data_IF_546045540651
#
_entry.id   IF_546045540651
#
_cell.length_a   1.000
_cell.length_b   1.000
_cell.length_c   1.000
_cell.angle_alpha   90.00
_cell.angle_beta   90.00
_cell.angle_gamma   90.00
#
_symmetry.space_group_name_H-M   'P 1'
#
loop_
_entity.id
_entity.type
_entity.pdbx_description
1 polymer ?
#
# COMPACT_ATOMS: atom_id res chain seq x y z
N UNK A 1 4.50 19.21 10.67
CA UNK A 1 4.65 18.86 8.91
C UNK A 1 3.11 19.58 9.24
N UNK A 2 2.40 19.90 7.92
CA UNK A 2 1.42 19.99 8.25
C UNK A 2 0.54 18.91 7.50
N UNK A 3 -0.41 18.52 7.57
CA UNK A 3 -1.32 17.60 6.96
C UNK A 3 -2.47 18.81 5.90
N UNK A 4 -2.25 18.54 4.46
CA UNK A 4 -3.41 19.01 3.34
C UNK A 4 -3.97 17.92 2.57
N UNK A 5 -5.34 17.79 2.64
CA UNK A 5 -5.80 17.18 1.68
C UNK A 5 -5.92 17.78 0.02
N UNK A 6 -5.41 17.23 -1.00
CA UNK A 6 -5.66 17.69 -2.44
C UNK A 6 -6.79 16.50 -3.17
N UNK A 7 -7.36 17.45 -4.56
CA UNK A 7 -7.58 16.34 -5.50
C UNK A 7 -6.70 15.81 -6.43
N UNK A 8 -6.41 15.39 -6.55
CA UNK A 8 -5.27 14.42 -7.52
C UNK A 8 -6.20 14.28 -8.97
N UNK A 9 -7.48 13.99 -8.84
CA UNK A 9 -8.00 13.49 -10.11
C UNK A 9 -9.85 13.41 -9.82
N UNK A 10 -10.76 14.19 -10.84
CA UNK A 10 -11.81 13.71 -10.46
C UNK A 10 -12.06 12.70 -11.61
N UNK A 11 -12.79 11.18 -11.25
CA UNK A 11 -13.69 10.26 -12.41
C UNK A 11 -14.92 10.66 -12.62
N UNK A 12 -15.43 9.49 -12.15
CA UNK A 12 -16.98 9.59 -11.39
C UNK A 12 -16.75 10.12 -9.88
N UNK A 13 -16.13 10.18 -9.12
CA UNK A 13 -16.21 11.22 -8.04
C UNK A 13 -14.53 11.45 -7.79
N UNK A 14 -14.11 12.73 -7.11
CA UNK A 14 -13.47 13.24 -6.57
C UNK A 14 -12.11 11.97 -6.41
N UNK A 15 -10.44 12.30 -6.36
CA UNK A 15 -9.91 11.13 -5.52
C UNK A 15 -8.93 12.13 -4.98
N UNK A 16 -8.69 12.12 -3.49
CA UNK A 16 -8.24 12.79 -3.29
C UNK A 16 -6.74 12.30 -2.10
N UNK A 17 -5.62 12.88 -1.94
CA UNK A 17 -4.72 12.51 -1.26
C UNK A 17 -4.58 13.34 -0.03
N UNK A 18 -3.84 12.85 1.05
CA UNK A 18 -3.25 13.86 2.49
C UNK A 18 -1.69 13.65 2.42
N UNK A 19 -1.67 14.88 1.86
CA UNK A 19 -0.32 15.48 1.69
C UNK A 19 0.70 15.69 3.04
N UNK A 20 1.60 15.12 3.47
CA UNK A 20 2.26 15.42 4.40
C UNK A 20 3.72 15.60 4.17
N UNK A 21 3.64 17.20 4.84
CA UNK A 21 4.85 17.74 4.17
C UNK A 21 5.42 19.19 4.75
N UNK A 22 6.46 19.83 4.78
CA UNK A 22 7.32 21.28 5.23
C UNK A 22 7.76 21.68 3.79
N UNK A 23 7.66 23.35 3.71
CA UNK A 23 8.25 24.10 2.92
C UNK A 23 9.67 23.75 2.91
N UNK A 24 10.38 23.68 4.32
CA UNK A 24 11.40 23.37 4.28
C UNK A 24 12.34 22.27 3.84
N UNK A 25 11.41 21.54 3.16
CA UNK A 25 11.70 20.24 2.89
C UNK A 25 12.86 20.59 1.57
N UNK A 26 13.85 19.70 1.36
CA UNK A 26 14.33 19.75 -0.01
C UNK A 26 13.53 19.48 -1.18
N UNK A 27 13.44 20.47 -2.31
CA UNK A 27 12.96 20.50 -4.21
C UNK A 27 13.38 19.53 -4.36
N UNK A 28 14.10 19.17 -4.41
CA UNK A 28 14.65 18.15 -5.16
C UNK A 28 14.58 16.33 -4.37
N UNK A 29 14.16 16.12 -3.40
CA UNK A 29 13.84 15.03 -2.09
C UNK A 29 13.08 14.12 -2.74
N UNK A 30 13.04 12.99 -2.95
CA UNK A 30 12.03 11.93 -2.73
C UNK A 30 11.00 11.97 -2.65
N UNK A 31 9.30 12.02 -3.37
CA UNK A 31 8.45 11.78 -2.57
C UNK A 31 7.96 10.33 -2.70
N UNK A 32 6.99 10.10 -1.44
CA UNK A 32 7.07 8.79 -0.71
C UNK A 32 5.45 9.05 -1.01
N UNK A 33 4.54 7.98 -2.16
CA UNK A 33 3.69 7.65 -2.38
C UNK A 33 3.03 6.21 -1.89
N UNK A 34 2.16 6.17 -0.89
CA UNK A 34 1.22 5.58 -0.17
C UNK A 34 -0.06 5.10 -0.58
N UNK A 35 -0.39 3.57 -0.58
CA UNK A 35 -1.70 3.21 -0.94
C UNK A 35 -2.04 2.75 0.19
N UNK A 36 -3.34 3.06 0.90
CA UNK A 36 -3.76 2.36 2.26
C UNK A 36 -4.06 0.58 2.18
N UNK A 37 -4.53 0.07 2.93
CA UNK A 37 -4.85 -1.20 3.33
C UNK A 37 -6.37 -1.75 3.33
N UNK A 38 -6.87 -2.85 3.06
CA UNK A 38 -8.19 -2.72 3.05
C UNK A 38 -8.85 -3.85 1.80
N UNK A 39 -7.96 -4.63 1.40
CA UNK A 39 -8.42 -5.58 0.11
C UNK A 39 -9.10 -5.36 -0.64
N UNK A 40 -8.47 -3.87 -1.18
CA UNK A 40 -9.52 -2.91 -2.39
C UNK A 40 -10.81 -2.80 -1.94
N UNK A 41 -11.31 -3.02 -1.17
CA UNK A 41 -13.33 -2.98 -0.89
C UNK A 41 -13.37 -1.94 0.82
N UNK A 42 -11.75 -1.13 0.89
CA UNK A 42 -12.32 -0.30 2.86
C UNK A 42 -10.76 0.61 2.39
N UNK A 43 -10.87 1.04 3.99
CA UNK A 43 -9.36 1.43 4.11
C UNK A 43 -9.73 2.94 3.14
N UNK A 44 -8.69 4.02 3.73
CA UNK A 44 -8.32 5.56 3.45
C UNK A 44 -7.33 5.99 3.59
N UNK A 45 -7.18 6.81 3.26
CA UNK A 45 -5.70 7.66 2.68
C UNK A 45 -5.13 8.56 4.10
N UNK A 46 -5.82 8.62 5.55
CA UNK A 46 -5.03 8.64 6.81
C UNK A 46 -4.90 6.77 7.39
N UNK A 47 -5.29 5.86 6.92
CA UNK A 47 -5.09 4.73 7.19
C UNK A 47 -3.13 4.62 7.01
N UNK A 48 -2.42 5.46 6.97
CA UNK A 48 -0.82 5.35 6.66
C UNK A 48 -0.24 5.07 8.02
N UNK A 49 0.68 4.13 8.63
CA UNK A 49 0.85 4.25 9.84
C UNK A 49 1.91 5.25 10.71
N UNK A 50 1.55 5.38 11.55
CA UNK A 50 2.52 6.58 12.17
C UNK A 50 4.09 6.45 11.84
N UNK A 51 4.55 5.56 11.52
CA UNK A 51 6.13 5.10 11.69
C UNK A 51 6.55 5.45 10.22
N UNK A 52 5.38 5.26 9.19
CA UNK A 52 6.11 5.43 7.99
C UNK A 52 5.98 6.97 7.95
N UNK A 53 4.87 7.82 8.42
CA UNK A 53 5.20 9.25 8.63
C UNK A 53 6.67 9.66 8.92
N UNK A 54 6.89 9.26 10.03
CA UNK A 54 8.06 9.33 10.69
C UNK A 54 9.28 9.03 9.92
N UNK A 55 9.01 8.16 9.31
CA UNK A 55 10.05 7.75 8.24
C UNK A 55 10.54 9.19 7.33
N UNK A 56 9.38 9.37 6.69
CA UNK A 56 9.46 10.42 6.14
C UNK A 56 9.69 11.44 6.21
N UNK A 57 9.24 12.20 7.80
CA UNK A 57 9.56 13.72 8.46
C UNK A 57 11.33 13.39 8.51
N UNK A 58 11.82 12.30 8.79
CA UNK A 58 12.86 12.42 9.10
C UNK A 58 14.14 12.24 7.81
N UNK A 59 13.45 12.16 6.57
CA UNK A 59 13.64 11.86 5.70
C UNK A 59 13.81 13.24 4.85
N UNK A 60 12.89 13.67 5.13
CA UNK A 60 12.05 15.54 4.84
C UNK A 60 11.59 14.63 3.25
N UNK A 61 10.80 13.59 3.49
CA UNK A 61 10.46 13.34 1.74
C UNK A 61 8.86 13.89 2.04
N UNK A 62 8.18 14.30 1.08
CA UNK A 62 6.75 14.71 1.11
C UNK A 62 6.24 12.93 1.10
N UNK A 63 5.33 13.08 2.05
CA UNK A 63 4.09 11.71 2.17
C UNK A 63 2.83 12.10 1.89
N UNK A 64 2.50 10.94 0.25
CA UNK A 64 1.58 11.74 -0.67
C UNK A 64 1.08 10.78 0.29
N UNK A 65 -0.58 10.16 0.74
CA UNK A 65 -1.39 8.69 0.73
C UNK A 65 -2.55 8.80 0.05
N UNK A 66 -2.50 8.61 -0.36
CA UNK A 66 -3.57 8.89 -2.02
C UNK A 66 -4.66 7.51 -1.74
N UNK A 67 -6.36 8.10 -1.91
CA UNK A 67 -7.10 7.46 -1.80
C UNK A 67 -7.52 6.30 -3.00
N UNK A 68 -7.69 5.36 -3.57
CA UNK A 68 -8.52 4.85 -4.88
C UNK A 68 -9.76 4.49 -4.77
N UNK A 69 -10.50 4.07 -5.87
CA UNK A 69 -12.24 3.96 -6.07
C UNK A 69 -11.69 2.22 -5.94
N UNK A 70 -13.23 2.03 -4.34
CA UNK A 70 -13.09 0.73 -3.81
C UNK A 70 -13.70 0.06 -4.87
N UNK A 71 -13.97 -1.81 -4.30
CA UNK A 71 -14.44 -2.88 -5.02
C UNK A 71 -15.61 -3.24 -3.93
N UNK A 72 -16.76 -3.23 -5.33
CA UNK A 72 -17.06 -3.83 -6.65
C UNK A 72 -17.16 -2.81 -7.38
N UNK A 73 -17.58 -1.57 -7.21
CA UNK A 73 -17.67 -0.69 -8.13
C UNK A 73 -16.53 -0.09 -9.19
N UNK A 74 -15.78 -0.31 -8.51
CA UNK A 74 -14.61 -0.41 -9.52
C UNK A 74 -13.83 -1.80 -10.35
N UNK A 75 -12.86 -1.84 -10.66
CA UNK A 75 -12.14 -3.15 -11.43
C UNK A 75 -10.69 -2.60 -11.87
N UNK A 76 -10.38 -3.41 -12.83
CA UNK A 76 -8.57 -2.94 -12.38
C UNK A 76 -8.20 -2.02 -13.45
N UNK A 77 -9.04 -1.88 -14.71
CA UNK A 77 -8.96 -0.53 -15.47
C UNK A 77 -9.09 0.66 -14.83
N UNK A 78 -10.04 0.87 -13.70
CA UNK A 78 -10.25 1.76 -13.16
C UNK A 78 -9.03 2.08 -11.83
N UNK A 79 -9.03 1.06 -11.26
CA UNK A 79 -7.53 0.99 -10.64
C UNK A 79 -6.38 1.66 -11.33
N UNK A 80 -5.94 0.98 -12.03
CA UNK A 80 -5.21 2.09 -12.99
C UNK A 80 -4.97 3.34 -13.66
N UNK A 81 -6.00 3.34 -13.91
CA UNK A 81 -6.43 5.11 -13.96
C UNK A 81 -6.15 5.54 -12.33
N UNK A 82 -6.70 5.10 -11.58
CA UNK A 82 -6.62 5.81 -10.31
C UNK A 82 -4.77 5.82 -9.96
N UNK A 83 -4.46 4.66 -9.81
CA UNK A 83 -2.77 4.86 -9.12
C UNK A 83 -2.48 5.51 -10.41
N UNK A 84 -2.53 5.61 -11.48
CA UNK A 84 -1.99 6.78 -12.66
C UNK A 84 -1.70 7.92 -12.43
N UNK A 85 -2.76 8.51 -11.68
CA UNK A 85 -2.79 9.88 -11.87
C UNK A 85 -2.19 9.96 -9.95
N UNK A 86 -2.26 9.11 -9.45
CA UNK A 86 -2.45 9.40 -8.09
C UNK A 86 -0.21 9.88 -8.14
N UNK A 87 0.22 8.72 -9.37
CA UNK A 87 1.55 8.24 -9.40
C UNK A 87 2.29 9.89 -10.43
N UNK A 88 1.25 10.36 -11.29
CA UNK A 88 1.81 11.59 -11.91
C UNK A 88 1.51 12.75 -10.61
N UNK A 89 0.29 12.99 -10.24
CA UNK A 89 0.19 13.99 -9.13
C UNK A 89 1.69 13.92 -8.16
N UNK A 90 2.26 12.85 -7.99
CA UNK A 90 3.26 12.55 -6.66
C UNK A 90 4.55 13.14 -7.77
N UNK A 91 4.73 12.97 -8.77
CA UNK A 91 6.22 13.12 -9.96
C UNK A 91 6.10 14.81 -9.70
N UNK A 92 4.80 15.49 -10.16
CA UNK A 92 4.18 16.86 -10.07
C UNK A 92 4.38 17.78 -8.94
N UNK A 93 4.54 17.13 -7.66
CA UNK A 93 4.16 17.61 -6.20
C UNK A 93 5.04 18.98 -6.12
N UNK A 94 5.01 19.64 -5.57
CA UNK A 94 5.21 21.24 -5.56
C UNK A 94 5.83 21.96 -7.00
N UNK A 95 4.90 21.65 -7.79
CA UNK A 95 5.06 22.37 -8.98
C UNK A 95 6.16 22.98 -9.98
N UNK A 96 6.92 22.12 -9.51
CA UNK A 96 8.61 22.48 -10.21
C UNK A 96 8.79 20.95 -10.91
N UNK A 97 10.35 21.12 -10.74
CA UNK A 97 11.09 19.66 -12.02
C UNK A 97 9.85 18.42 -11.53
N UNK A 98 9.97 17.32 -12.44
CA UNK A 98 9.28 16.03 -12.08
C UNK A 98 10.51 15.06 -11.25
N UNK A 99 9.66 14.88 -10.06
CA UNK A 99 10.15 14.20 -8.57
C UNK A 99 10.36 13.11 -8.89
N UNK A 100 11.51 12.28 -8.24
CA UNK A 100 11.66 10.78 -8.07
C UNK A 100 10.47 10.51 -6.96
N UNK A 101 9.77 9.53 -7.20
CA UNK A 101 8.64 8.66 -6.44
C UNK A 101 9.54 7.45 -5.99
N UNK A 102 9.42 7.67 -4.43
CA UNK A 102 9.38 5.90 -3.68
C UNK A 102 7.81 5.53 -3.99
N UNK A 103 7.54 4.47 -4.17
CA UNK A 103 5.84 4.04 -4.36
C UNK A 103 5.62 2.82 -2.68
N UNK A 104 5.06 3.13 -1.89
CA UNK A 104 4.53 1.85 -1.79
C UNK A 104 3.09 1.89 -0.78
N UNK A 105 2.67 0.38 0.09
CA UNK A 105 1.24 0.19 -0.03
C UNK A 105 1.50 -0.85 0.94
N UNK A 106 -0.05 -1.07 1.94
CA UNK A 106 -0.07 -1.86 3.18
C UNK A 106 -1.01 -2.73 2.40
N UNK A 107 -1.18 -4.18 2.48
CA UNK A 107 -1.76 -5.45 2.47
C UNK A 107 -2.21 -5.32 0.50
N UNK A 108 -3.27 -4.79 0.20
CA UNK A 108 -4.08 -4.72 -1.16
C UNK A 108 -3.20 -3.11 -1.51
N UNK A 109 -3.00 -2.32 -0.86
CA UNK A 109 -2.25 -1.07 -1.18
C UNK A 109 -1.17 -1.17 -1.82
N UNK A 110 -0.28 -2.57 -1.79
CA UNK A 110 0.88 -2.82 -2.11
C UNK A 110 0.84 -3.39 -3.73
N UNK A 111 -0.35 -3.77 -4.13
CA UNK A 111 -0.79 -3.83 -5.65
C UNK A 111 -0.97 -2.90 -6.31
N UNK A 112 -1.38 -1.70 -5.42
CA UNK A 112 -1.33 -0.21 -6.75
C UNK A 112 0.41 0.03 -6.59
N UNK A 113 0.93 -0.12 -5.90
CA UNK A 113 2.34 0.26 -6.23
C UNK A 113 3.34 -1.17 -7.56
N UNK A 114 2.64 -2.17 -7.01
CA UNK A 114 3.32 -3.04 -8.15
C UNK A 114 2.18 -3.00 -9.68
N UNK A 115 1.48 -2.24 -9.42
CA UNK A 115 0.71 -2.19 -11.29
C UNK A 115 1.28 -0.63 -11.43
N UNK A 116 1.63 0.19 -10.80
CA UNK A 116 2.79 1.49 -11.07
C UNK A 116 4.25 0.89 -11.49
N UNK A 117 4.78 -0.09 -10.99
CA UNK A 117 5.53 -0.62 -11.07
C UNK A 117 5.76 -1.11 -12.94
N UNK A 118 4.59 -1.81 -13.30
CA UNK A 118 4.68 -2.41 -14.08
C UNK A 118 4.52 -1.39 -15.57
N UNK A 119 3.59 -0.78 -15.52
CA UNK A 119 2.46 -0.38 -16.15
C UNK A 119 3.39 0.90 -16.60
N UNK A 120 4.04 1.91 -15.64
CA UNK A 120 3.89 3.37 -16.01
C UNK A 120 5.64 3.57 -16.20
N UNK A 121 6.13 4.74 -16.80
CA UNK A 121 7.45 5.41 -16.97
C UNK A 121 7.04 6.39 -16.67
N UNK A 122 8.59 7.26 -15.96
CA UNK A 122 9.22 6.65 -15.64
C UNK A 122 8.97 5.63 -14.17
N UNK A 123 9.89 4.70 -14.18
CA UNK A 123 9.99 3.83 -12.47
C UNK A 123 10.02 4.74 -11.50
N UNK A 124 9.34 4.23 -10.70
CA UNK A 124 10.19 4.74 -9.04
C UNK A 124 11.15 3.95 -8.74
N UNK A 125 11.77 4.90 -7.36
CA UNK A 125 12.95 4.55 -7.10
C UNK A 125 12.97 3.26 -6.74
N UNK A 126 11.91 3.17 -5.34
CA UNK A 126 12.02 2.12 -5.20
C UNK A 126 10.53 1.38 -4.65
N UNK A 127 10.11 0.29 -4.30
CA UNK A 127 8.73 -0.50 -3.92
C UNK A 127 9.27 -0.78 -2.25
N UNK A 128 8.28 -0.06 -1.78
CA UNK A 128 7.88 -0.84 -0.46
C UNK A 128 6.64 -1.72 0.33
N UNK A 129 6.86 -2.35 0.41
CA UNK A 129 5.53 -3.57 0.49
C UNK A 129 5.37 -3.60 2.30
N UNK A 130 4.29 -3.40 2.75
CA UNK A 130 3.83 -3.41 4.13
C UNK A 130 2.51 -4.82 4.22
N UNK A 131 2.88 -5.97 4.87
CA UNK A 131 2.60 -7.03 4.81
C UNK A 131 1.48 -7.45 3.10
N UNK A 132 2.09 -6.94 2.21
CA UNK A 132 1.18 -6.46 1.09
C UNK A 132 0.73 -7.65 -0.11
N UNK A 133 -0.13 -7.09 -0.72
CA UNK A 133 -0.44 -8.42 -1.90
C UNK A 133 0.56 -7.60 -3.42
N UNK A 134 1.49 -8.22 -3.79
CA UNK A 134 2.37 -8.27 -5.00
C UNK A 134 1.19 -8.00 -6.35
N UNK A 135 0.70 -9.47 -6.53
CA UNK A 135 -0.33 -9.48 -7.29
C UNK A 135 -1.59 -10.70 -6.88
N UNK A 136 -2.90 -10.34 -7.12
CA UNK A 136 -3.72 -11.80 -7.23
C UNK A 136 -4.02 -12.99 -7.88
N UNK A 137 -2.55 -13.39 -8.61
CA UNK A 137 -2.70 -14.46 -9.50
C UNK A 137 -2.03 -15.70 -8.43
N UNK A 138 -1.40 -15.65 -7.37
CA UNK A 138 -1.34 -16.55 -6.64
C UNK A 138 -2.33 -17.75 -5.69
N UNK A 139 -2.17 -18.81 -6.19
CA UNK A 139 -2.98 -19.60 -6.15
C UNK A 139 -3.96 -19.13 -4.51
N UNK A 140 -3.50 -18.43 -3.63
CA UNK A 140 -3.81 -18.10 -2.57
C UNK A 140 -5.20 -17.31 -2.57
N UNK A 141 -5.15 -16.41 -3.57
CA UNK A 141 -6.37 -15.28 -3.74
C UNK A 141 -7.31 -16.65 -5.08
N UNK A 142 -7.15 -17.43 -5.30
CA UNK A 142 -8.33 -18.39 -6.19
C UNK A 142 -7.88 -19.94 -6.12
N UNK A 143 -8.26 -20.24 -5.07
CA UNK A 143 -8.05 -21.42 -4.55
C UNK A 143 -9.14 -21.39 -3.53
N UNK A 144 -10.69 -21.49 -3.65
CA UNK A 144 -11.82 -21.39 -2.53
C UNK A 144 -11.68 -22.23 -1.76
N UNK A 145 -10.42 -22.92 -1.38
CA UNK A 145 -10.59 -23.63 -0.73
C UNK A 145 -10.14 -23.10 1.00
N UNK A 146 -9.84 -22.10 0.87
CA UNK A 146 -8.97 -21.27 2.49
C UNK A 146 -9.96 -20.68 2.88
N UNK A 147 -11.07 -20.40 2.94
CA UNK A 147 -12.01 -19.53 3.80
C UNK A 147 -13.33 -19.96 4.41
N UNK A 148 -13.54 -20.46 5.71
CA UNK A 148 -14.52 -20.71 6.68
C UNK A 148 -16.10 -20.49 6.31
N UNK A 149 -16.73 -21.14 5.96
CA UNK A 149 -18.04 -20.48 5.31
C UNK A 149 -18.88 -19.95 5.69
N UNK A 150 -18.58 -19.17 7.58
CA UNK A 150 -19.29 -18.71 7.88
C UNK A 150 -19.10 -16.89 8.11
N UNK A 151 -18.25 -16.67 7.21
CA UNK A 151 -17.71 -15.49 6.18
C UNK A 151 -19.00 -15.23 5.17
N UNK A 152 -20.18 -16.50 4.83
CA UNK A 152 -20.62 -16.20 3.46
C UNK A 152 -22.46 -15.78 3.59
N UNK A 153 -22.61 -15.28 4.11
CA UNK A 153 -24.01 -14.35 4.14
C UNK A 153 -24.12 -13.86 2.58
N UNK A 154 -24.82 -13.90 1.69
CA UNK A 154 -24.37 -14.22 0.58
C UNK A 154 -25.41 -12.63 0.70
N UNK A 155 -26.74 -12.43 1.27
CA UNK A 155 -27.84 -11.40 1.70
C UNK A 155 -27.00 -10.43 2.54
N UNK A 156 -26.37 -10.76 3.15
CA UNK A 156 -25.72 -9.51 3.83
C UNK A 156 -24.92 -8.89 2.83
N UNK A 157 -24.02 -9.77 2.01
CA UNK A 157 -23.18 -9.23 0.90
C UNK A 157 -23.92 -7.91 0.16
N UNK A 158 -25.06 -8.66 -0.70
CA UNK A 158 -26.13 -7.76 -1.60
C UNK A 158 -26.00 -6.51 -1.73
N UNK A 159 -25.85 -5.66 -0.26
CA UNK A 159 -26.44 -4.50 -0.20
C UNK A 159 -24.93 -3.67 -0.21
N UNK A 160 -23.65 -4.33 -0.27
CA UNK A 160 -22.64 -3.52 -0.24
C UNK A 160 -21.96 -3.79 -2.64
N UNK A 161 -22.93 -4.94 -2.75
CA UNK A 161 -22.44 -5.10 -4.36
C UNK A 161 -23.42 -4.21 -5.28
N UNK A 162 -24.35 -3.60 -4.40
CA UNK A 162 -25.53 -2.39 -5.44
C UNK A 162 -24.88 -1.32 -4.70
N UNK A 163 -24.22 -0.80 -3.83
CA UNK A 163 -23.51 0.42 -3.66
C UNK A 163 -23.18 1.55 -5.09
N UNK A 164 -23.11 2.94 -4.79
CA UNK A 164 -22.92 3.67 -5.43
C UNK A 164 -21.32 3.45 -5.62
N UNK A 165 -20.61 4.13 -6.21
CA UNK A 165 -18.85 4.04 -6.32
C UNK A 165 -18.31 5.00 -5.11
N UNK A 166 -17.60 4.06 -4.00
CA UNK A 166 -17.06 4.56 -3.16
C UNK A 166 -15.42 5.29 -3.03
N UNK A 167 -14.69 5.39 -2.24
CA UNK A 167 -13.81 6.23 -2.32
C UNK A 167 -13.48 6.03 -0.99
N UNK A 168 -12.05 5.39 -0.35
CA UNK A 168 -11.54 5.32 0.68
C UNK A 168 -11.41 6.95 1.14
N UNK A 169 -12.61 7.57 1.91
CA UNK A 169 -12.54 8.67 2.83
C UNK A 169 -12.47 8.89 3.73
N UNK A 170 -12.44 9.83 5.00
CA UNK A 170 -12.94 10.14 6.19
C UNK A 170 -14.29 10.74 5.89
N UNK A 171 -15.36 10.26 6.93
CA UNK A 171 -15.27 9.49 8.16
C UNK A 171 -16.06 7.87 8.04
N UNK A 172 -15.83 7.36 7.22
CA UNK A 172 -15.31 5.54 7.37
C UNK A 172 -15.07 5.31 9.14
N UNK A 173 -15.73 4.75 9.40
CA UNK A 173 -15.83 4.90 11.05
C UNK A 173 -14.61 3.66 11.40
N UNK A 174 -13.77 3.55 10.86
CA UNK A 174 -12.40 2.33 10.31
C UNK A 174 -11.28 3.23 10.33
N UNK A 175 -10.85 4.25 10.05
CA UNK A 175 -9.91 5.01 10.03
C UNK A 175 -9.07 5.77 11.39
N UNK A 176 -8.93 4.92 12.43
CA UNK A 176 -8.26 5.86 13.48
C UNK A 176 -6.71 5.18 13.52
N UNK A 177 -6.16 4.84 12.39
CA UNK A 177 -4.65 4.35 12.70
C UNK A 177 -3.86 5.40 12.38
N UNK A 178 -4.10 6.57 11.95
CA UNK A 178 -3.16 7.71 12.27
C UNK A 178 -3.64 9.11 12.43
N UNK A 179 -3.44 9.91 12.90
CA UNK A 179 -3.96 11.23 13.28
C UNK A 179 -2.24 11.92 13.65
N UNK A 180 -2.59 13.42 13.14
CA UNK A 180 -1.44 14.04 13.20
C UNK A 180 -1.14 14.73 14.44
N UNK A 181 -1.91 14.28 15.48
CA UNK A 181 -1.73 14.74 16.97
C UNK A 181 -1.20 13.27 17.40
N UNK A 182 -1.00 12.92 16.90
CA UNK A 182 -0.22 11.33 17.45
C UNK A 182 1.46 11.37 17.51
N UNK A 183 1.75 13.25 16.78
CA UNK A 183 3.53 12.91 16.53
C UNK A 183 3.15 14.72 17.24
N UNK A 184 4.51 14.56 17.15
CA UNK A 184 5.48 16.27 17.74
C UNK A 184 5.28 16.65 16.69
N UNK A 185 6.08 17.92 16.50
CA UNK A 185 6.26 19.05 15.10
C UNK A 185 7.88 18.18 14.73
N UNK A 186 8.54 17.66 15.68
CA UNK A 186 9.64 17.34 14.80
C UNK A 186 9.52 15.53 14.49
N UNK A 187 8.64 15.15 14.58
CA UNK A 187 7.85 13.66 14.19
C UNK A 187 8.31 12.66 15.19
N UNK A 188 8.55 13.03 16.37
CA UNK A 188 8.73 11.91 17.55
C UNK A 188 7.41 11.70 17.87
N UNK A 189 7.01 10.63 18.68
CA UNK A 189 5.50 9.89 19.53
C UNK A 189 4.94 11.15 20.03
N UNK A 190 4.24 11.75 20.32
CA UNK A 190 3.32 12.37 21.05
C UNK A 190 2.90 11.22 22.27
N UNK A 191 3.33 11.56 23.65
CA UNK A 191 3.18 10.84 24.67
C UNK A 191 1.82 11.30 25.21
N UNK A 192 1.15 12.49 25.03
CA UNK A 192 -0.11 12.49 25.50
C UNK A 192 -1.16 12.38 24.52
N UNK A 193 -1.03 11.86 23.03
CA UNK A 193 -2.29 11.78 22.26
C UNK A 193 -2.50 10.31 22.91
N UNK A 194 -3.95 10.22 23.06
CA UNK A 194 -5.12 9.14 23.27
C UNK A 194 -5.53 8.93 22.06
N UNK A 195 -5.10 7.34 21.71
CA UNK A 195 -5.76 6.48 20.18
C UNK A 195 -7.61 6.45 21.04
N UNK A 196 -8.41 7.06 19.82
CA UNK A 196 -9.81 6.74 20.03
C UNK A 196 -9.71 5.13 20.24
N UNK A 197 -10.95 5.01 20.69
CA UNK A 197 -11.26 3.49 20.62
C UNK A 197 -11.33 2.84 20.03
N UNK A 198 -10.96 1.79 19.02
CA UNK A 198 -11.47 1.16 18.07
C UNK A 198 -12.92 0.71 17.82
N UNK A 199 -13.24 1.16 16.91
CA UNK A 199 -14.94 1.02 16.63
C UNK A 199 -14.82 -0.38 15.68
N UNK A 200 -16.33 -0.90 15.68
CA UNK A 200 -15.95 -2.37 15.29
C UNK A 200 -15.88 -1.84 13.50
N UNK A 201 -15.10 -2.73 13.13
CA UNK A 201 -15.32 -3.28 11.43
C UNK A 201 -16.83 -3.82 10.87
N UNK A 202 -17.17 -2.61 10.55
CA UNK A 202 -18.53 -2.66 9.38
C UNK A 202 -18.46 -4.32 8.34
N UNK A 203 -19.51 -4.98 8.19
CA UNK A 203 -20.08 -5.79 7.39
C UNK A 203 -19.19 -5.79 5.73
N UNK A 204 -19.01 -4.75 5.61
CA UNK A 204 -18.12 -4.65 4.29
C UNK A 204 -16.73 -4.83 4.60
N UNK A 205 -16.33 -5.10 5.29
CA UNK A 205 -14.79 -5.36 5.63
C UNK A 205 -14.44 -7.24 5.66
N UNK A 206 -16.01 -7.75 5.00
CA UNK A 206 -15.74 -8.98 5.14
C UNK A 206 -16.06 -9.29 3.39
N UNK A 207 -15.76 -7.94 2.68
CA UNK A 207 -15.84 -8.51 0.99
C UNK A 207 -14.70 -8.88 0.41
N UNK A 208 -13.58 -9.14 1.47
CA UNK A 208 -12.56 -9.30 1.20
C UNK A 208 -12.32 -10.65 0.94
N UNK A 209 -12.80 -11.20 2.03
CA UNK A 209 -13.31 -12.80 1.86
C UNK A 209 -14.18 -13.21 1.55
N UNK A 210 -15.21 -12.43 1.31
CA UNK A 210 -15.72 -13.12 0.42
C UNK A 210 -15.92 -13.41 -1.18
N UNK A 211 -15.13 -12.05 -1.83
CA UNK A 211 -14.08 -12.15 -3.08
C UNK A 211 -13.33 -13.39 -3.01
N UNK A 212 -12.09 -13.98 -2.05
CA UNK A 212 -10.99 -14.85 -2.34
C UNK A 212 -12.66 -15.91 -2.38
N UNK A 213 -13.24 -15.75 -1.59
CA UNK A 213 -14.27 -17.66 -1.80
C UNK A 213 -15.27 -17.96 -2.85
N UNK A 214 -14.88 -16.50 -3.68
CA UNK A 214 -15.78 -16.67 -5.10
C UNK A 214 -14.66 -16.65 -6.21
N UNK A 215 -13.32 -16.68 -5.86
CA UNK A 215 -12.46 -16.34 -6.79
C UNK A 215 -12.46 -14.99 -7.91
N UNK A 216 -13.32 -13.81 -7.34
CA UNK A 216 -13.95 -12.69 -8.10
C UNK A 216 -12.72 -12.06 -8.38
N UNK A 217 -11.59 -12.19 -7.43
CA UNK A 217 -10.45 -10.71 -7.81
C UNK A 217 -10.12 -11.11 -9.17
N UNK A 218 -9.79 -12.37 -9.38
CA UNK A 218 -9.28 -12.79 -10.91
C UNK A 218 -9.98 -11.96 -12.38
N UNK A 219 -11.61 -12.29 -12.03
CA UNK A 219 -12.05 -11.44 -13.18
C UNK A 219 -11.94 -10.04 -13.07
N UNK A 220 -11.86 -9.47 -11.90
CA UNK A 220 -11.94 -7.81 -11.52
C UNK A 220 -10.83 -7.34 -11.85
N UNK A 221 -9.41 -7.99 -11.85
CA UNK A 221 -7.96 -7.61 -12.05
C UNK A 221 -7.45 -8.10 -13.01
N UNK A 222 -7.59 -9.32 -13.43
CA UNK A 222 -6.71 -10.22 -14.51
C UNK A 222 -6.41 -8.61 -15.76
N UNK A 223 -6.86 -7.95 -16.00
CA UNK A 223 -6.82 -7.35 -17.74
C UNK A 223 -5.34 -6.44 -16.94
N UNK A 224 -5.50 -6.59 -15.66
CA UNK A 224 -3.83 -4.95 -15.10
C UNK A 224 -2.98 -5.96 -14.17
N UNK A 225 -3.92 -6.63 -13.92
CA UNK A 225 -2.35 -8.28 -13.02
C UNK A 225 -1.96 -9.25 -13.80
N UNK A 226 -0.31 -8.78 -14.75
CA UNK A 226 0.33 -9.55 -15.47
C UNK A 226 1.02 -10.63 -14.42
N UNK A 227 0.83 -11.09 -13.31
CA UNK A 227 1.68 -11.44 -11.98
C UNK A 227 2.89 -11.47 -12.25
N UNK A 228 3.81 -12.43 -11.69
CA UNK A 228 5.11 -12.21 -11.24
C UNK A 228 5.86 -13.32 -12.42
N UNK A 229 5.07 -14.31 -12.99
CA UNK A 229 6.03 -15.52 -13.84
C UNK A 229 6.46 -14.66 -14.95
N UNK A 230 6.47 -13.28 -15.44
CA UNK A 230 6.82 -12.78 -16.67
C UNK A 230 8.38 -12.75 -16.27
N UNK A 231 8.51 -12.52 -15.01
CA UNK A 231 10.52 -11.96 -14.74
C UNK A 231 11.05 -13.58 -15.00
N UNK A 232 10.83 -14.71 -15.14
CA UNK A 232 11.37 -15.57 -15.53
C UNK A 232 11.55 -15.62 -17.07
N UNK A 233 11.13 -15.26 -17.72
CA UNK A 233 10.93 -15.10 -19.42
C UNK A 233 12.17 -14.46 -19.60
N UNK A 234 12.72 -14.94 -20.66
CA UNK A 234 14.57 -14.37 -21.26
C UNK A 234 14.01 -13.25 -21.83
N UNK A 235 12.60 -12.92 -22.31
CA UNK A 235 12.03 -11.86 -23.55
C UNK A 235 11.58 -10.76 -22.50
N UNK A 236 11.51 -10.47 -21.42
CA UNK A 236 11.52 -9.74 -20.33
C UNK A 236 12.16 -9.43 -19.20
N UNK A 237 13.52 -9.89 -19.69
CA UNK A 237 15.01 -9.38 -18.80
C UNK A 237 14.86 -7.85 -18.56
N UNK A 238 15.06 -7.35 -19.70
CA UNK A 238 15.48 -5.66 -19.59
C UNK A 238 14.25 -5.37 -18.71
N UNK A 239 13.10 -5.26 -18.59
CA UNK A 239 11.97 -5.41 -17.96
C UNK A 239 12.13 -5.61 -16.42
N UNK A 240 12.86 -6.92 -16.05
CA UNK A 240 13.01 -7.23 -14.88
C UNK A 240 14.14 -6.05 -14.43
N UNK A 241 15.54 -6.20 -15.25
CA UNK A 241 16.80 -5.27 -14.81
C UNK A 241 15.91 -3.70 -14.77
N UNK A 242 15.51 -3.46 -15.21
CA UNK A 242 14.67 -2.21 -14.98
C UNK A 242 13.86 -2.38 -14.03
N UNK A 243 13.13 -3.16 -13.28
CA UNK A 243 12.27 -3.20 -11.87
C UNK A 243 12.98 -2.75 -10.74
N UNK A 244 12.11 -1.69 -10.26
CA UNK A 244 12.52 -1.16 -8.65
C UNK A 244 12.80 -1.92 -8.24
N UNK A 245 13.84 -1.95 -7.06
CA UNK A 245 14.16 -2.54 -5.80
C UNK A 245 12.83 -2.57 -4.75
N UNK A 246 12.24 -3.79 -4.72
CA UNK A 246 11.27 -3.99 -4.12
C UNK A 246 11.88 -4.48 -2.08
N UNK A 247 11.27 -3.67 -1.50
CA UNK A 247 11.48 -3.86 -0.05
C UNK A 247 10.28 -4.77 0.83
N UNK A 248 10.47 -5.90 1.26
CA UNK A 248 8.97 -6.39 1.87
C UNK A 248 8.82 -6.64 3.03
N UNK A 249 8.43 -6.17 4.06
CA UNK A 249 8.29 -6.33 5.38
C UNK A 249 6.92 -7.44 5.27
N UNK A 250 6.50 -8.20 5.86
CA UNK A 250 6.40 -9.61 5.95
C UNK A 250 6.11 -10.24 7.27
N UNK A 251 5.01 -10.87 8.08
CA UNK A 251 4.85 -11.29 9.25
C UNK A 251 4.71 -13.15 8.96
N UNK A 252 5.33 -13.99 9.65
CA UNK A 252 4.83 -15.43 9.11
C UNK A 252 4.19 -16.11 9.71
N UNK A 253 3.11 -15.50 10.45
CA UNK A 253 1.78 -15.44 10.96
C UNK A 253 0.64 -15.08 10.43
N UNK A 254 1.24 -14.15 9.26
CA UNK A 254 0.25 -13.31 8.48
C UNK A 254 -0.97 -14.56 7.72
N UNK A 255 -2.15 -14.31 7.81
CA UNK A 255 -3.59 -15.34 7.64
C UNK A 255 -4.78 -14.95 6.56
N UNK A 256 -4.18 -13.40 6.19
CA UNK A 256 -4.46 -12.32 5.24
C UNK A 256 -3.96 -12.55 4.23
N UNK A 257 -2.50 -12.71 4.10
CA UNK A 257 -1.82 -12.47 2.90
C UNK A 257 -0.88 -13.96 3.55
N UNK A 258 -0.91 -14.52 2.91
CA UNK A 258 0.42 -16.06 3.44
C UNK A 258 1.29 -15.52 2.33
N UNK A 259 2.52 -15.99 3.74
CA UNK A 259 3.53 -15.10 3.14
C UNK A 259 4.75 -16.03 1.92
N UNK A 260 4.13 -17.50 1.55
CA UNK A 260 4.33 -18.57 0.66
C UNK A 260 3.97 -17.20 -1.04
N UNK A 261 3.14 -16.07 -0.58
CA UNK A 261 2.92 -15.09 -2.09
C UNK A 261 4.20 -14.53 -2.07
N UNK A 262 4.47 -14.00 -1.08
CA UNK A 262 5.69 -13.11 -1.02
C UNK A 262 6.91 -13.72 -1.35
N UNK A 263 7.43 -15.35 -0.81
CA UNK A 263 8.47 -15.67 -0.97
C UNK A 263 8.48 -16.39 -2.99
N UNK A 264 7.22 -16.51 -3.36
CA UNK A 264 7.00 -16.45 -4.89
C UNK A 264 7.49 -15.59 -5.67
N UNK A 265 7.17 -14.58 -5.36
CA UNK A 265 7.57 -13.16 -5.92
C UNK A 265 8.92 -12.52 -5.90
N UNK A 266 9.36 -12.94 -4.87
CA UNK A 266 10.61 -12.91 -3.97
C UNK A 266 11.63 -13.82 -5.03
N UNK A 267 11.51 -14.95 -5.39
CA UNK A 267 12.19 -15.88 -6.56
C UNK A 267 11.99 -15.32 -7.87
N UNK A 268 10.76 -15.15 -8.49
CA UNK A 268 10.63 -14.38 -9.61
C UNK A 268 11.39 -13.57 -9.74
N UNK A 269 11.50 -11.90 -9.05
CA UNK A 269 12.63 -11.27 -9.01
C UNK A 269 13.96 -11.17 -8.85
N UNK A 270 13.98 -11.84 -8.21
CA UNK A 270 15.21 -12.66 -7.67
C UNK A 270 16.27 -11.72 -6.85
N UNK A 271 17.23 -11.80 -6.27
CA UNK A 271 18.09 -10.96 -4.97
C UNK A 271 18.66 -9.71 -5.03
N UNK A 272 18.51 -9.33 -6.17
CA UNK A 272 19.01 -8.08 -6.69
C UNK A 272 17.60 -7.38 -6.89
N UNK A 273 16.67 -8.09 -6.90
CA UNK A 273 15.44 -6.56 -6.80
C UNK A 273 14.48 -6.82 -6.10
N UNK A 274 14.48 -8.02 -4.79
CA UNK A 274 13.57 -8.22 -4.07
C UNK A 274 14.64 -8.42 -2.51
N UNK A 275 13.81 -7.69 -1.52
CA UNK A 275 14.63 -8.02 -0.34
C UNK A 275 13.47 -8.34 0.20
N UNK A 276 13.67 -9.02 1.43
CA UNK A 276 12.51 -9.93 2.57
C UNK A 276 12.66 -9.54 3.71
N UNK A 277 11.90 -8.49 4.53
CA UNK A 277 12.23 -8.66 5.56
C UNK A 277 10.88 -9.44 6.74
N UNK A 278 11.48 -10.91 6.92
CA UNK A 278 10.35 -11.63 7.65
C UNK A 278 10.56 -11.09 9.36
N UNK A 279 9.16 -10.56 9.84
CA UNK A 279 8.49 -10.28 11.00
C UNK A 279 8.26 -11.66 11.68
N UNK A 280 9.09 -12.64 12.55
CA UNK A 280 8.90 -13.81 13.39
C UNK A 280 7.87 -13.72 14.02
N UNK A 281 6.79 -14.46 13.87
CA UNK A 281 5.48 -14.49 14.91
C UNK A 281 4.74 -13.36 15.17
N UNK A 282 4.52 -12.51 13.77
CA UNK A 282 4.24 -11.52 13.57
C UNK A 282 2.48 -11.66 12.53
N UNK A 283 1.45 -11.27 12.57
CA UNK A 283 0.49 -11.37 11.89
C UNK A 283 -0.04 -10.05 11.11
N UNK A 284 -0.80 -9.73 9.96
CA UNK A 284 -1.26 -8.86 9.14
C UNK A 284 -1.46 -8.06 9.71
N UNK A 285 -0.39 -6.77 8.77
CA UNK A 285 -0.77 -5.39 9.28
C UNK A 285 -0.34 -5.14 10.97
N UNK A 286 0.70 -5.79 11.55
CA UNK A 286 1.06 -5.77 12.97
C UNK A 286 1.55 -4.59 13.55
N UNK A 287 2.08 -3.62 12.51
CA UNK A 287 3.04 -2.54 12.94
C UNK A 287 1.66 -1.46 12.63
N UNK A 288 0.81 -1.52 11.99
CA UNK A 288 -0.16 -0.60 11.66
C UNK A 288 -0.55 0.89 12.70
N UNK A 289 -0.76 0.70 13.74
CA UNK A 289 -0.34 1.30 15.19
C UNK A 289 0.85 2.10 15.69
N UNK A 290 1.93 1.22 15.23
CA UNK A 290 3.38 1.24 16.03
C UNK A 290 4.39 2.60 15.10
N UNK A 291 5.23 3.10 16.38
CA UNK A 291 6.02 4.39 15.64
C UNK A 291 7.18 3.61 15.89
N UNK A 292 8.60 4.21 15.19
CA UNK A 292 9.69 3.87 15.51
C UNK A 292 10.52 3.90 16.72
N UNK A 293 9.99 4.34 17.64
CA UNK A 293 10.35 4.39 19.29
C UNK A 293 9.64 3.05 19.75
N UNK A 294 8.81 2.49 19.33
CA UNK A 294 8.80 1.01 19.81
C UNK A 294 9.54 -0.03 19.42
N UNK A 295 9.79 -1.20 20.89
CA UNK A 295 10.39 -1.99 20.54
C UNK A 295 10.31 -3.23 20.24
N UNK A 296 10.83 -4.61 20.12
CA UNK A 296 10.54 -5.95 19.69
C UNK A 296 10.80 -5.92 17.99
N UNK A 297 10.46 -7.60 17.82
CA UNK A 297 10.70 -7.84 16.37
C UNK A 297 9.81 -7.05 15.57
N UNK A 298 8.66 -6.75 15.44
CA UNK A 298 7.95 -6.09 14.87
C UNK A 298 8.54 -4.69 14.01
N UNK A 299 8.85 -3.84 15.29
CA UNK A 299 9.80 -2.71 15.18
C UNK A 299 11.05 -2.63 14.19
N UNK A 300 11.64 -3.81 14.72
CA UNK A 300 12.95 -4.34 14.37
C UNK A 300 13.11 -4.77 13.30
N UNK A 301 12.00 -5.49 12.63
CA UNK A 301 12.26 -5.80 11.44
C UNK A 301 11.62 -4.52 9.96
N UNK A 302 10.70 -3.56 10.78
CA UNK A 302 10.63 -2.52 10.03
C UNK A 302 12.05 -1.65 9.65
N UNK A 303 12.14 -0.97 11.16
CA UNK A 303 14.08 -0.87 10.71
C UNK A 303 15.01 -0.66 10.42
N UNK A 304 14.99 -2.43 10.19
CA UNK A 304 15.64 -2.66 8.95
C UNK A 304 15.11 -3.17 7.94
N UNK A 305 14.50 -2.92 7.21
CA UNK A 305 13.73 -2.78 6.29
C UNK A 305 13.99 -1.45 5.43
N UNK A 306 13.84 -0.54 6.41
CA UNK A 306 14.03 1.14 6.45
C UNK A 306 15.31 0.91 5.76
N UNK A 307 16.22 0.53 6.31
CA UNK A 307 18.01 0.72 5.47
C UNK A 307 17.83 0.48 4.34
N UNK A 308 17.07 -0.86 3.85
CA UNK A 308 17.36 -1.48 3.28
C UNK A 308 16.84 -0.24 1.99
N UNK A 309 15.72 0.23 2.07
CA UNK A 309 15.16 1.25 1.41
C UNK A 309 15.69 2.21 1.40
N UNK A 310 16.57 2.89 2.45
CA UNK A 310 17.84 3.76 2.01
C UNK A 310 18.85 3.78 1.20
N UNK A 311 18.99 2.50 1.01
CA UNK A 311 20.01 2.02 0.13
C UNK A 311 19.87 2.06 -1.24
N UNK A 312 18.56 1.18 -1.45
CA UNK A 312 17.69 1.25 -2.65
C UNK A 312 18.10 2.47 -3.45
N UNK A 313 17.29 3.61 -2.50
CA UNK A 313 17.10 4.70 -3.52
C UNK A 313 17.91 5.73 -3.50
N UNK A 314 19.19 5.49 -2.59
CA UNK A 314 20.52 6.20 -2.64
C UNK A 314 21.43 5.41 -4.09
N UNK A 315 21.31 4.39 -4.81
CA UNK A 315 21.79 3.85 -5.66
C UNK A 315 20.39 3.87 -6.78
N UNK A 316 19.81 3.72 -6.97
CA UNK A 316 18.97 4.70 -8.01
C UNK A 316 18.95 6.27 -8.18
N UNK A 317 19.79 6.83 -7.38
CA UNK A 317 19.80 8.45 -7.22
C UNK A 317 21.32 8.64 -8.05
N UNK A 318 22.10 7.99 -8.35
CA UNK A 318 23.72 7.71 -8.63
C UNK A 318 23.80 7.27 -10.39
#
# INVERSE_FOLDING_TARGET
MDRLTFTYATHQIPLECDVYSSSTYPPDSPVFLFFHAGGLVRGARNCVPPWLVQVCIYRQWPLISASYRLFPQANGESLLEDVTAAYEFSRKWGGGAERPVVVGGASAGFFCAALIAHHLQPQPLALLSITGIPTFRHPFFNSSNFIAPECLDELKMRKYLDRSVEVGSEPIAESMIFSPDSLTKSGGRNTGYQHPKPRPIPPSGNLYRYFLSKNAYIPMLGSVDPGFEWAESDSQRLRLANWPITIFIHGNKDVDVGIDVIIEVVRNLGPEKAKLMIAEGQTHLFEATCFLEDKGVAMDTVKCAMKELDEAVSRAQK
#
